data_IF_739146975847
#
_entry.id   IF_739146975847
#
_cell.length_a   1.000
_cell.length_b   1.000
_cell.length_c   1.000
_cell.angle_alpha   90.00
_cell.angle_beta   90.00
_cell.angle_gamma   90.00
#
_symmetry.space_group_name_H-M   'P 1'
#
loop_
_entity.id
_entity.type
_entity.pdbx_description
1 polymer ?
#
# COMPACT_ATOMS: atom_id res chain seq x y z
N UNK A 1 -12.22 5.66 3.17
CA UNK A 1 -12.67 6.72 4.16
C UNK A 1 -13.49 8.13 3.35
N UNK A 2 -14.18 8.36 4.48
CA UNK A 2 -15.00 9.59 3.89
C UNK A 2 -14.14 10.70 5.33
N UNK A 3 -13.41 11.78 4.94
CA UNK A 3 -13.08 12.65 6.32
C UNK A 3 -12.08 11.63 7.36
N UNK A 4 -11.40 10.75 6.91
CA UNK A 4 -10.87 9.57 8.04
C UNK A 4 -11.74 8.50 8.76
N UNK A 5 -12.86 8.38 8.24
CA UNK A 5 -14.41 7.47 8.82
C UNK A 5 -14.23 6.05 7.66
N UNK A 6 -13.96 4.98 7.97
CA UNK A 6 -14.25 3.84 7.16
C UNK A 6 -15.82 4.46 6.93
N UNK A 7 -16.44 3.71 5.03
CA UNK A 7 -17.31 3.71 4.82
C UNK A 7 -17.52 2.71 4.16
N UNK A 8 -18.57 1.71 4.47
CA UNK A 8 -19.09 0.81 4.28
C UNK A 8 -20.07 0.58 3.31
N UNK A 9 -21.44 1.19 3.26
CA UNK A 9 -22.26 1.30 2.17
C UNK A 9 -22.49 2.72 1.21
N UNK A 10 -22.86 3.47 1.62
CA UNK A 10 -23.36 5.14 1.78
C UNK A 10 -23.04 5.90 3.29
N UNK A 11 -22.60 6.98 2.98
CA UNK A 11 -21.99 8.33 3.63
C UNK A 11 -22.77 9.51 2.84
N UNK A 12 -22.85 10.67 3.67
CA UNK A 12 -23.11 11.74 2.98
C UNK A 12 -21.91 12.78 3.29
N UNK A 13 -21.79 13.31 1.88
CA UNK A 13 -20.44 14.19 1.52
C UNK A 13 -21.23 15.31 1.53
N UNK A 14 -20.08 15.95 1.93
CA UNK A 14 -20.28 18.06 1.97
C UNK A 14 -19.31 18.56 1.31
N UNK A 15 -19.45 19.67 1.22
CA UNK A 15 -18.55 20.48 -0.18
C UNK A 15 -17.45 20.35 0.96
N UNK A 16 -15.94 20.33 0.48
CA UNK A 16 -14.56 20.16 1.18
C UNK A 16 -14.11 18.87 1.65
N UNK A 17 -15.27 17.96 1.57
CA UNK A 17 -15.16 16.57 2.20
C UNK A 17 -14.34 15.78 1.04
N UNK A 18 -13.56 15.01 1.92
CA UNK A 18 -11.94 14.32 1.27
C UNK A 18 -12.09 12.59 1.57
N UNK A 19 -12.79 12.20 0.02
CA UNK A 19 -12.86 10.56 -0.40
C UNK A 19 -11.36 10.13 -0.13
N UNK A 20 -11.09 8.87 0.72
CA UNK A 20 -9.75 7.95 0.52
C UNK A 20 -10.20 6.76 -0.23
N UNK A 21 -9.52 6.47 -1.58
CA UNK A 21 -9.87 5.22 -1.84
C UNK A 21 -8.76 4.18 -1.61
N UNK A 22 -7.00 4.38 -1.24
CA UNK A 22 -6.21 3.33 -1.38
C UNK A 22 -5.17 4.42 -0.34
N UNK A 23 -4.01 4.45 -0.36
CA UNK A 23 -3.05 4.59 0.31
C UNK A 23 -2.07 5.83 -0.28
N UNK A 24 -2.66 5.92 -2.04
CA UNK A 24 -2.44 6.94 -2.83
C UNK A 24 -3.17 8.04 -3.50
N UNK A 25 -4.82 7.64 -3.20
CA UNK A 25 -5.60 8.04 -4.09
C UNK A 25 -6.43 9.10 -2.82
N UNK A 26 -6.60 10.09 -3.44
CA UNK A 26 -7.41 10.69 -2.43
C UNK A 26 -8.62 12.07 -3.59
N UNK A 27 -10.06 11.89 -3.62
CA UNK A 27 -10.86 12.79 -4.10
C UNK A 27 -11.31 13.38 -3.22
N UNK A 28 -11.16 15.01 -3.48
CA UNK A 28 -11.72 15.94 -2.72
C UNK A 28 -13.04 16.55 -3.24
N UNK A 29 -14.15 16.36 -2.57
CA UNK A 29 -15.45 16.92 -2.64
C UNK A 29 -15.71 18.69 -3.17
N UNK A 30 -15.50 19.43 -4.32
CA UNK A 30 -15.56 20.70 -4.71
C UNK A 30 -17.75 20.79 -5.09
N UNK A 31 -18.57 20.57 -4.21
CA UNK A 31 -19.65 20.25 -4.83
C UNK A 31 -20.00 21.80 -5.13
N UNK A 32 -19.48 23.16 -4.51
CA UNK A 32 -19.83 24.25 -5.30
C UNK A 32 -19.54 24.38 -6.10
N UNK A 33 -18.67 23.74 -6.79
CA UNK A 33 -17.68 23.89 -8.00
C UNK A 33 -18.42 22.79 -9.27
N UNK A 34 -19.16 22.45 -8.13
CA UNK A 34 -19.74 20.83 -9.18
C UNK A 34 -19.08 20.18 -9.60
N UNK A 35 -17.29 19.86 -8.94
CA UNK A 35 -16.37 19.54 -9.27
C UNK A 35 -16.04 18.03 -8.45
N UNK A 36 -15.43 16.82 -8.62
CA UNK A 36 -14.66 16.25 -7.59
C UNK A 36 -13.44 16.15 -8.26
N UNK A 37 -12.48 17.08 -7.55
CA UNK A 37 -10.69 16.73 -7.69
C UNK A 37 -10.24 15.43 -7.35
N UNK A 38 -9.34 14.76 -8.37
CA UNK A 38 -8.56 13.62 -7.79
C UNK A 38 -6.96 14.53 -7.78
N UNK A 39 -6.75 14.18 -6.51
CA UNK A 39 -5.25 14.06 -5.98
C UNK A 39 -4.50 12.64 -6.00
N UNK A 40 -3.96 12.27 -7.24
CA UNK A 40 -2.72 11.43 -7.43
C UNK A 40 -2.10 11.44 -6.28
N UNK A 41 -1.56 10.88 -5.35
CA UNK A 41 -0.45 11.27 -4.34
C UNK A 41 0.90 10.57 -5.36
N UNK A 42 1.76 10.97 -5.64
CA UNK A 42 3.14 10.60 -6.37
C UNK A 42 3.63 10.32 -5.48
N UNK A 43 4.03 8.86 -5.55
CA UNK A 43 4.73 8.18 -4.81
C UNK A 43 6.04 8.26 -4.91
N UNK A 44 6.19 9.17 -3.38
CA UNK A 44 7.84 10.20 -3.36
C UNK A 44 8.81 9.24 -2.53
N UNK A 45 8.31 8.18 -1.54
CA UNK A 45 9.25 7.37 -1.05
C UNK A 45 8.87 5.40 -0.89
N UNK A 46 10.04 4.96 -1.31
CA UNK A 46 9.31 3.66 -1.12
C UNK A 46 10.15 3.42 0.13
N UNK A 47 10.28 2.56 1.19
CA UNK A 47 10.80 1.99 2.38
C UNK A 47 9.98 1.13 3.20
N UNK A 48 11.46 -0.17 3.16
CA UNK A 48 11.14 -1.71 3.63
C UNK A 48 11.88 -1.48 4.91
N UNK A 49 11.75 -2.13 6.15
CA UNK A 49 12.44 -2.55 7.21
C UNK A 49 12.22 -3.91 7.34
N UNK A 50 13.14 -4.49 7.84
CA UNK A 50 13.89 -5.87 7.82
C UNK A 50 12.64 -6.58 7.50
N UNK A 51 12.17 -7.08 6.68
CA UNK A 51 11.43 -7.00 5.72
C UNK A 51 11.47 -8.91 5.59
N UNK A 52 10.91 -9.47 6.14
CA UNK A 52 11.30 -11.15 5.98
C UNK A 52 9.89 -11.43 5.88
N UNK A 53 10.43 -13.01 4.88
CA UNK A 53 8.73 -13.92 4.44
C UNK A 53 9.04 -15.29 4.21
N UNK A 54 8.23 -16.03 5.23
CA UNK A 54 8.71 -17.56 4.88
C UNK A 54 7.45 -18.09 4.14
N UNK A 55 7.52 -18.74 3.34
CA UNK A 55 6.34 -19.83 2.66
C UNK A 55 5.66 -20.95 3.90
N UNK A 56 5.01 -21.32 3.58
CA UNK A 56 4.35 -22.44 4.64
C UNK A 56 4.85 -23.51 4.48
N UNK A 57 6.09 -24.07 3.50
CA UNK A 57 7.01 -25.02 3.41
C UNK A 57 8.45 -25.05 4.53
N UNK A 58 8.76 -24.05 5.13
CA UNK A 58 9.54 -23.21 5.59
C UNK A 58 10.05 -22.52 4.87
N UNK A 59 10.48 -22.46 3.69
CA UNK A 59 11.18 -21.85 2.38
C UNK A 59 11.27 -20.26 2.81
N UNK A 60 12.56 -19.57 3.13
CA UNK A 60 12.79 -18.50 2.86
C UNK A 60 12.75 -17.38 1.99
N UNK A 61 11.88 -17.04 1.73
CA UNK A 61 11.16 -16.44 0.09
C UNK A 61 12.27 -15.08 -0.01
N UNK A 62 12.42 -14.12 1.29
CA UNK A 62 12.83 -12.36 1.80
C UNK A 62 13.46 -13.01 3.07
N UNK A 63 14.59 -12.41 3.78
CA UNK A 63 15.10 -12.19 5.02
C UNK A 63 15.94 -11.27 4.97
N UNK A 64 15.31 -10.38 6.18
CA UNK A 64 15.52 -9.03 6.95
C UNK A 64 16.27 -7.84 5.58
N UNK A 65 14.92 -7.87 4.79
CA UNK A 65 15.21 -7.03 3.52
C UNK A 65 15.15 -5.32 3.93
N UNK A 66 16.09 -4.68 4.21
CA UNK A 66 16.10 -3.19 4.50
C UNK A 66 16.58 -2.44 3.31
N UNK A 67 15.64 -1.62 2.62
CA UNK A 67 16.15 -0.29 2.16
C UNK A 67 14.51 0.55 1.24
N UNK A 68 15.47 1.73 1.29
CA UNK A 68 14.45 3.00 0.83
C UNK A 68 15.12 3.28 -0.96
N UNK A 69 14.00 3.80 -1.39
CA UNK A 69 13.64 4.30 -2.87
C UNK A 69 12.87 5.56 -3.11
N UNK A 70 13.44 6.35 -3.66
CA UNK A 70 13.27 7.90 -3.72
C UNK A 70 12.69 8.01 -5.21
N UNK A 71 11.53 9.22 -5.54
CA UNK A 71 11.07 9.21 -6.39
C UNK A 71 12.19 9.68 -7.46
N UNK A 72 12.76 8.83 -8.99
CA UNK A 72 13.37 9.23 -9.81
C UNK A 72 14.38 8.24 -9.73
N UNK A 73 14.60 7.71 -8.56
CA UNK A 73 15.72 6.44 -8.80
C UNK A 73 15.21 5.59 -9.56
N UNK A 74 15.86 4.90 -9.96
CA UNK A 74 15.86 3.41 -11.01
C UNK A 74 16.70 3.08 -10.14
N UNK A 75 15.79 1.48 -9.66
CA UNK A 75 16.30 1.01 -9.18
C UNK A 75 16.63 -1.08 -10.08
N UNK A 76 17.62 -2.03 -9.80
CA UNK A 76 17.62 -3.27 -10.18
C UNK A 76 17.67 -3.64 -9.65
N UNK A 77 16.42 -5.15 -9.34
CA UNK A 77 16.71 -6.16 -8.47
C UNK A 77 17.38 -7.52 -9.05
N UNK A 78 18.08 -7.92 -8.90
CA UNK A 78 18.78 -8.91 -9.49
C UNK A 78 19.52 -10.12 -8.56
N UNK A 79 19.75 -11.42 -9.07
CA UNK A 79 19.87 -12.51 -8.92
C UNK A 79 19.71 -13.46 -9.04
N UNK A 80 19.67 -15.06 -8.82
CA UNK A 80 19.60 -16.31 -9.49
C UNK A 80 18.20 -16.50 -9.30
N UNK A 81 17.36 -17.28 -10.18
CA UNK A 81 16.27 -17.99 -10.11
C UNK A 81 16.05 -18.63 -8.51
N UNK A 82 14.44 -18.54 -7.95
CA UNK A 82 14.56 -18.74 -7.01
C UNK A 82 15.04 -17.82 -5.64
N UNK A 83 15.83 -17.28 -6.00
CA UNK A 83 16.76 -16.29 -4.87
C UNK A 83 15.07 -15.04 -4.13
N UNK A 84 14.24 -14.94 -4.48
CA UNK A 84 12.84 -14.18 -3.68
C UNK A 84 12.52 -12.75 -4.35
N UNK A 85 13.12 -12.66 -5.96
CA UNK A 85 12.90 -11.39 -6.81
C UNK A 85 11.41 -11.42 -6.88
N UNK A 86 10.73 -12.21 -7.48
CA UNK A 86 9.22 -12.00 -7.42
C UNK A 86 8.79 -12.45 -6.33
N UNK A 87 8.96 -12.92 -4.84
CA UNK A 87 8.20 -12.27 -3.55
C UNK A 87 8.71 -10.94 -2.97
N UNK A 88 9.50 -10.30 -3.51
CA UNK A 88 9.58 -8.98 -2.99
C UNK A 88 8.99 -8.59 -3.79
N UNK A 89 8.80 -8.35 -5.33
CA UNK A 89 8.17 -8.05 -5.77
C UNK A 89 6.56 -8.00 -5.60
N UNK A 90 5.95 -8.96 -5.35
CA UNK A 90 5.03 -9.24 -4.77
C UNK A 90 4.59 -8.28 -3.39
N UNK A 91 5.38 -8.41 -2.68
CA UNK A 91 5.40 -7.58 -1.42
C UNK A 91 5.67 -6.59 -1.27
N UNK A 92 6.15 -5.49 -2.07
CA UNK A 92 6.22 -4.02 -2.63
C UNK A 92 4.99 -3.89 -3.67
N UNK A 93 4.06 -4.85 -4.11
CA UNK A 93 3.06 -4.53 -4.73
C UNK A 93 1.75 -5.07 -4.18
N UNK A 94 2.37 -5.15 -2.52
CA UNK A 94 0.83 -5.29 -1.75
C UNK A 94 -0.12 -6.55 -1.69
N UNK A 95 0.66 -7.42 -3.10
CA UNK A 95 -0.39 -8.73 -3.01
C UNK A 95 0.31 -9.77 -2.45
N UNK A 96 1.87 -10.01 -1.23
CA UNK A 96 2.13 -10.87 -0.41
C UNK A 96 2.18 -10.31 0.84
N UNK A 97 1.67 -10.42 2.43
CA UNK A 97 2.32 -9.81 3.20
C UNK A 97 3.57 -10.42 3.68
N UNK A 98 4.28 -10.25 4.10
CA UNK A 98 5.39 -10.25 4.92
C UNK A 98 5.18 -11.02 6.12
N UNK A 99 6.11 -11.64 6.30
CA UNK A 99 6.10 -12.51 7.76
C UNK A 99 6.80 -11.42 8.87
N UNK A 100 7.35 -10.55 8.41
CA UNK A 100 7.71 -9.68 9.78
C UNK A 100 7.88 -8.51 8.92
N UNK A 101 8.38 -7.22 10.04
CA UNK A 101 8.88 -6.23 8.74
C UNK A 101 7.96 -5.25 8.06
N UNK A 102 8.43 -4.16 7.60
CA UNK A 102 7.20 -3.26 7.40
C UNK A 102 7.58 -2.97 5.96
N UNK A 103 6.12 -2.64 5.02
CA UNK A 103 6.77 -1.66 3.74
C UNK A 103 5.51 -0.24 4.31
N UNK A 104 6.55 0.90 3.55
CA UNK A 104 5.69 1.91 3.69
C UNK A 104 6.02 2.79 2.15
N UNK A 105 4.38 3.36 1.46
CA UNK A 105 4.75 4.60 0.81
C UNK A 105 4.40 5.87 1.16
N UNK A 106 5.56 7.15 0.88
CA UNK A 106 5.08 7.99 1.47
C UNK A 106 5.41 8.12 2.98
N UNK A 107 5.82 6.88 4.19
CA UNK A 107 5.99 7.01 5.02
C UNK A 107 4.33 6.16 5.77
N UNK A 108 3.44 5.91 4.96
CA UNK A 108 2.23 5.18 5.16
C UNK A 108 2.66 3.63 5.08
N UNK A 109 2.21 3.12 5.67
CA UNK A 109 2.19 1.47 5.74
C UNK A 109 1.38 0.82 4.81
N UNK A 110 1.83 0.01 3.98
CA UNK A 110 0.83 -0.39 2.91
C UNK A 110 0.09 -1.45 3.52
N UNK A 111 0.42 -2.28 4.75
CA UNK A 111 -0.41 -3.21 4.75
C UNK A 111 -1.76 -3.16 6.38
N UNK A 112 -1.49 -2.13 6.94
CA UNK A 112 -2.20 -1.50 7.75
C UNK A 112 -3.46 -1.21 7.97
N UNK A 113 -3.81 -0.96 6.06
CA UNK A 113 -4.62 -0.46 5.10
C UNK A 113 -5.23 -1.70 4.38
N UNK A 114 -4.35 -2.80 4.21
CA UNK A 114 -4.92 -3.76 3.79
C UNK A 114 -6.20 -4.77 4.10
N UNK A 115 -5.79 -4.83 5.33
CA UNK A 115 -7.41 -5.12 6.42
C UNK A 115 -9.01 -5.19 5.79
N UNK A 116 -8.93 -3.97 5.29
CA UNK A 116 -10.28 -3.84 4.57
C UNK A 116 -10.23 -4.56 3.65
N UNK A 117 -9.96 -4.92 2.59
CA UNK A 117 -10.27 -5.53 1.75
C UNK A 117 -10.43 -7.34 2.00
N UNK A 118 -9.66 -7.81 2.99
CA UNK A 118 -10.12 -9.41 3.46
C UNK A 118 -11.17 -9.33 4.76
N UNK A 119 -11.79 -8.07 5.56
CA UNK A 119 -12.94 -8.18 6.31
C UNK A 119 -14.21 -8.60 5.81
N UNK A 120 -14.14 -8.20 4.19
CA UNK A 120 -15.61 -8.80 3.26
C UNK A 120 -15.47 -10.26 3.76
N UNK A 121 -14.41 -11.19 3.81
CA UNK A 121 -15.00 -12.51 4.00
C UNK A 121 -14.95 -12.94 5.51
N UNK A 122 -16.57 -12.75 5.88
CA UNK A 122 -16.60 -13.73 7.36
C UNK A 122 -18.26 -13.23 7.37
N UNK A 123 -18.77 -14.52 7.21
CA UNK A 123 -20.21 -14.32 7.22
C UNK A 123 -21.52 -13.43 6.61
#
# INVERSE_FOLDING_TARGET
MVGGEPVRTTAQLKDGDTIRIDVGQILRCNFSERIIEEERNIIRSLELNEVTHRFSKGEIGLEGISFSVMRGELVCVMGASGCGKSTLMRVLAGQLQPSSGDVFLNGQSVYQNLDYASAGRLR
#
